data_IF_541659909726
#
_entry.id   IF_541659909726
#
_cell.length_a   1.000
_cell.length_b   1.000
_cell.length_c   1.000
_cell.angle_alpha   90.00
_cell.angle_beta   90.00
_cell.angle_gamma   90.00
#
_symmetry.space_group_name_H-M   'P 1'
#
loop_
_entity.id
_entity.type
_entity.pdbx_description
1 polymer ?
#
# COMPACT_ATOMS: atom_id res chain seq x y z
N UNK A 1 -10.49 -7.92 33.73
CA UNK A 1 -11.25 -7.96 32.47
C UNK A 1 -10.31 -8.40 31.56
N UNK A 2 -10.66 -9.56 30.84
CA UNK A 2 -9.75 -9.68 29.77
C UNK A 2 -10.07 -8.84 28.51
N UNK A 3 -9.06 -7.91 28.28
CA UNK A 3 -9.50 -6.70 26.92
C UNK A 3 -9.48 -7.07 26.00
N UNK A 4 -10.42 -7.50 25.40
CA UNK A 4 -10.55 -8.17 24.64
C UNK A 4 -10.33 -7.43 23.31
N UNK A 5 -9.32 -7.14 22.27
CA UNK A 5 -9.16 -6.16 20.92
C UNK A 5 -10.15 -5.85 20.52
N UNK A 6 -11.24 -6.64 20.16
CA UNK A 6 -12.24 -7.07 19.10
C UNK A 6 -12.03 -7.45 18.00
N UNK A 7 -10.54 -8.11 17.89
CA UNK A 7 -10.37 -8.77 16.91
C UNK A 7 -9.48 -9.95 17.25
N UNK A 8 -9.29 -11.37 15.56
CA UNK A 8 -8.57 -11.68 15.67
C UNK A 8 -7.56 -12.06 14.70
N UNK A 9 -6.29 -12.46 15.12
CA UNK A 9 -5.07 -12.60 13.88
C UNK A 9 -5.08 -14.23 13.24
N UNK A 10 -4.92 -14.57 12.28
CA UNK A 10 -4.55 -15.47 11.82
C UNK A 10 -3.25 -15.28 10.85
N UNK A 11 -2.06 -15.90 10.97
CA UNK A 11 -0.73 -16.23 9.76
C UNK A 11 -1.20 -16.96 8.83
N UNK A 12 -1.32 -16.83 7.94
CA UNK A 12 -1.44 -17.49 6.43
C UNK A 12 -0.62 -16.86 5.17
N UNK A 13 -0.53 -18.31 4.41
CA UNK A 13 0.05 -18.29 2.78
C UNK A 13 -0.57 -18.31 2.13
N UNK A 14 -0.49 -17.95 0.69
CA UNK A 14 -1.16 -18.21 -0.53
C UNK A 14 0.34 -17.78 -1.52
N UNK A 15 -0.17 -18.43 -2.92
CA UNK A 15 0.71 -18.31 -4.32
C UNK A 15 0.10 -17.25 -4.91
N UNK A 16 1.48 -16.71 -5.32
CA UNK A 16 1.31 -15.48 -6.60
C UNK A 16 2.17 -15.68 -7.79
N UNK A 17 2.22 -16.35 -8.68
CA UNK A 17 3.00 -16.67 -9.65
C UNK A 17 4.07 -17.75 -9.18
N UNK A 18 3.49 -18.26 -8.29
CA UNK A 18 4.41 -19.67 -8.01
C UNK A 18 5.55 -19.52 -6.46
N UNK A 19 5.25 -17.91 -6.10
CA UNK A 19 5.79 -17.63 -4.58
C UNK A 19 4.84 -17.71 -3.61
N UNK A 20 5.39 -18.23 -2.59
CA UNK A 20 4.59 -18.33 -1.77
C UNK A 20 4.45 -16.73 -0.91
N UNK A 21 3.59 -16.04 -0.61
CA UNK A 21 3.21 -15.02 -0.09
C UNK A 21 2.58 -14.86 1.45
N UNK A 22 3.22 -14.38 2.67
CA UNK A 22 2.76 -14.32 3.89
C UNK A 22 1.77 -13.26 4.23
N UNK A 23 0.91 -13.39 4.88
CA UNK A 23 -0.35 -12.40 4.95
C UNK A 23 -0.64 -12.74 6.09
N UNK A 24 -1.35 -11.49 7.09
CA UNK A 24 -2.05 -11.23 8.19
C UNK A 24 -3.43 -11.28 7.47
N UNK A 25 -4.19 -12.31 8.55
CA UNK A 25 -5.76 -11.97 8.21
C UNK A 25 -6.60 -11.75 9.58
N UNK A 26 -7.15 -10.85 9.42
CA UNK A 26 -7.87 -10.26 10.79
C UNK A 26 -9.19 -10.47 10.08
N UNK A 27 -9.89 -11.07 11.65
CA UNK A 27 -11.30 -11.24 11.48
C UNK A 27 -11.85 -10.36 12.73
N UNK A 28 -13.42 -9.91 12.49
CA UNK A 28 -14.08 -9.96 13.94
C UNK A 28 -13.75 -11.23 15.10
N UNK A 29 -13.19 -10.25 16.48
CA UNK A 29 -12.96 -11.12 17.52
C UNK A 29 -14.50 -12.03 17.77
N UNK A 30 -16.06 -11.98 17.53
CA UNK A 30 -16.91 -13.08 17.53
C UNK A 30 -17.46 -13.28 16.50
N UNK A 31 -16.59 -13.54 15.36
CA UNK A 31 -17.16 -14.49 14.31
C UNK A 31 -16.51 -15.53 14.39
N UNK A 32 -17.76 -16.28 13.81
CA UNK A 32 -18.46 -17.85 13.97
C UNK A 32 -18.33 -18.34 12.43
N UNK A 33 -17.68 -19.86 12.27
CA UNK A 33 -18.00 -20.04 10.79
C UNK A 33 -19.18 -20.62 10.75
N UNK A 34 -20.54 -20.26 11.40
CA UNK A 34 -21.70 -20.62 11.44
C UNK A 34 -22.36 -18.71 10.53
N UNK A 35 -21.81 -18.50 10.90
CA UNK A 35 -22.05 -16.94 10.35
C UNK A 35 -22.27 -16.50 8.94
N UNK A 36 -23.23 -15.37 8.67
CA UNK A 36 -22.89 -15.31 7.31
C UNK A 36 -21.42 -14.61 6.73
N UNK A 37 -21.33 -14.85 5.37
CA UNK A 37 -20.18 -14.34 4.93
C UNK A 37 -20.02 -12.71 4.80
N UNK A 38 -18.73 -12.29 5.64
CA UNK A 38 -18.46 -10.51 5.72
C UNK A 38 -18.34 -9.86 4.73
N UNK A 39 -17.73 -8.82 4.42
CA UNK A 39 -17.11 -8.01 3.62
C UNK A 39 -15.63 -8.05 3.73
N UNK A 40 -15.11 -7.95 2.35
CA UNK A 40 -13.19 -8.12 2.99
C UNK A 40 -12.48 -7.09 2.63
N UNK A 41 -11.68 -7.21 3.15
CA UNK A 41 -10.36 -5.80 2.20
C UNK A 41 -8.96 -6.43 2.24
N UNK A 42 -8.62 -6.56 1.07
CA UNK A 42 -6.64 -6.06 0.85
C UNK A 42 -6.30 -5.09 1.92
N UNK A 43 -5.47 -4.83 2.49
CA UNK A 43 -4.78 -4.23 2.97
C UNK A 43 -3.09 -3.54 2.67
N UNK A 44 -2.82 -2.86 1.50
CA UNK A 44 -1.39 -2.51 1.00
C UNK A 44 -0.58 -1.76 1.58
N UNK A 45 0.59 -2.67 1.67
CA UNK A 45 1.38 -1.90 2.40
C UNK A 45 2.18 -0.21 1.35
N UNK A 46 3.04 0.34 2.34
CA UNK A 46 3.85 1.06 1.35
C UNK A 46 4.88 0.62 0.72
N UNK A 47 6.01 1.85 0.14
CA UNK A 47 6.92 1.45 -0.67
C UNK A 47 8.32 0.42 0.80
N UNK A 48 8.47 -0.95 0.20
CA UNK A 48 9.41 -1.44 1.27
C UNK A 48 8.75 -1.64 2.39
N UNK A 49 7.47 -1.68 2.22
CA UNK A 49 6.45 -1.77 4.04
C UNK A 49 6.62 -3.55 3.76
N UNK A 50 6.08 -3.40 4.97
CA UNK A 50 5.88 -5.04 5.48
C UNK A 50 3.80 -4.93 6.04
N UNK A 51 3.66 -6.43 6.62
CA UNK A 51 2.21 -6.12 6.73
C UNK A 51 1.81 -6.23 8.54
N UNK A 52 3.02 -6.15 8.91
CA UNK A 52 2.94 -5.83 10.93
C UNK A 52 3.79 -4.55 11.14
N UNK A 53 3.72 -3.53 9.78
CA UNK A 53 4.33 -2.25 10.70
C UNK A 53 3.69 -1.50 10.06
N UNK A 54 3.35 -0.48 9.35
CA UNK A 54 2.30 0.40 8.95
C UNK A 54 0.98 0.54 8.29
N UNK A 55 0.47 -0.76 7.89
CA UNK A 55 -0.51 -1.19 7.93
C UNK A 55 -1.04 -2.24 8.67
N UNK A 56 -0.75 -2.22 10.31
CA UNK A 56 -1.48 -3.02 10.81
C UNK A 56 -2.59 -2.56 11.64
N UNK A 57 -2.65 -1.13 11.43
CA UNK A 57 -3.61 -0.42 12.01
C UNK A 57 -5.23 -0.68 11.38
N UNK A 58 -5.11 -0.35 10.00
CA UNK A 58 -6.39 -0.16 9.03
C UNK A 58 -7.29 -1.92 9.28
N UNK A 59 -6.38 -2.90 9.02
CA UNK A 59 -6.99 -4.10 8.91
C UNK A 59 -7.62 -4.02 10.15
N UNK A 60 -7.21 -3.59 11.90
CA UNK A 60 -7.18 -3.92 13.07
C UNK A 60 -8.83 -2.91 13.27
N UNK A 61 -8.60 -2.06 12.74
CA UNK A 61 -9.84 -1.12 12.94
C UNK A 61 -11.32 -2.06 11.80
N UNK A 62 -10.97 -2.06 10.48
CA UNK A 62 -12.05 -2.67 9.64
C UNK A 62 -12.13 -4.43 10.44
N UNK A 63 -11.83 -5.13 11.21
CA UNK A 63 -12.09 -6.12 11.82
C UNK A 63 -12.86 -5.98 12.86
N UNK A 64 -12.67 -4.79 13.60
CA UNK A 64 -13.64 -4.62 14.97
C UNK A 64 -14.79 -4.15 14.41
N UNK A 65 -15.46 -3.41 13.11
CA UNK A 65 -16.09 -3.35 12.11
C UNK A 65 -17.06 -3.80 10.99
N UNK A 66 -16.24 -4.97 11.53
CA UNK A 66 -17.09 -6.27 11.23
C UNK A 66 -16.68 -7.17 9.89
N UNK A 67 -15.80 -6.51 9.32
CA UNK A 67 -14.94 -6.94 7.93
C UNK A 67 -13.59 -8.19 8.41
N UNK A 68 -13.63 -8.95 6.86
CA UNK A 68 -12.45 -9.81 7.00
C UNK A 68 -11.49 -8.48 6.24
N UNK A 69 -9.68 -8.87 7.20
CA UNK A 69 -9.06 -7.84 6.53
C UNK A 69 -7.87 -8.36 6.27
N UNK A 70 -7.26 -8.55 4.95
CA UNK A 70 -5.98 -8.97 4.69
C UNK A 70 -4.89 -7.97 4.53
N UNK A 71 -3.75 -7.96 5.43
CA UNK A 71 -2.19 -7.50 5.26
C UNK A 71 -1.19 -8.67 4.60
N UNK A 72 -1.12 -8.08 3.53
CA UNK A 72 0.07 -9.08 2.88
C UNK A 72 1.53 -8.43 3.26
N UNK A 73 2.74 -9.27 3.04
CA UNK A 73 4.15 -8.89 2.47
C UNK A 73 4.23 -9.17 1.27
N UNK A 74 4.46 -7.95 0.35
CA UNK A 74 4.70 -8.55 -0.76
C UNK A 74 5.68 -8.76 -1.41
N UNK A 75 5.92 -10.16 -2.31
CA UNK A 75 6.87 -10.60 -3.21
C UNK A 75 8.29 -9.72 -2.42
N UNK A 76 9.22 -10.65 -2.19
CA UNK A 76 10.63 -10.02 -1.57
C UNK A 76 10.86 -9.47 -0.51
N UNK A 77 9.61 -8.98 0.08
CA UNK A 77 9.59 -8.28 1.22
C UNK A 77 8.93 -9.01 2.72
N UNK A 78 9.46 -8.56 3.79
CA UNK A 78 8.75 -9.36 5.27
C UNK A 78 8.86 -11.25 5.12
N UNK A 79 8.27 -11.60 5.31
CA UNK A 79 8.40 -13.05 5.28
C UNK A 79 7.62 -13.82 3.85
N UNK A 80 7.59 -13.41 2.59
CA UNK A 80 7.18 -13.67 1.51
C UNK A 80 8.55 -13.77 0.73
N UNK A 81 8.43 -14.84 -0.09
CA UNK A 81 9.15 -15.39 -1.08
C UNK A 81 9.56 -14.35 -1.72
N UNK A 82 10.73 -14.58 -2.87
CA UNK A 82 10.80 -13.79 -3.85
C UNK A 82 12.56 -13.21 -3.99
N UNK A 83 12.47 -12.19 -4.17
CA UNK A 83 14.14 -11.65 -4.64
C UNK A 83 14.18 -10.35 -3.66
N UNK A 84 14.98 -10.15 -2.44
CA UNK A 84 14.70 -9.72 -1.45
C UNK A 84 15.30 -7.68 -1.89
N UNK A 85 14.72 -6.90 -2.08
CA UNK A 85 14.89 -5.50 -2.30
C UNK A 85 14.37 -5.65 -3.97
N UNK A 86 13.97 -6.12 -4.59
CA UNK A 86 13.27 -6.20 -5.99
C UNK A 86 11.69 -5.82 -6.24
N UNK A 87 11.92 -4.39 -6.10
CA UNK A 87 10.52 -3.82 -6.04
C UNK A 87 9.88 -3.90 -7.24
N UNK A 88 9.23 -4.33 -7.90
CA UNK A 88 8.36 -4.44 -9.40
C UNK A 88 7.22 -3.99 -9.07
N UNK A 89 6.40 -2.39 -9.58
CA UNK A 89 4.88 -2.25 -8.88
C UNK A 89 4.29 -3.51 -9.62
N UNK A 90 4.34 -3.97 -11.30
CA UNK A 90 3.54 -4.51 -11.74
C UNK A 90 3.73 -6.04 -11.10
N UNK A 91 4.50 -6.97 -10.79
CA UNK A 91 4.69 -7.65 -9.76
C UNK A 91 3.85 -7.78 -8.78
N UNK A 92 4.13 -6.94 -8.05
CA UNK A 92 3.29 -6.49 -6.64
C UNK A 92 1.30 -6.49 -7.21
N UNK A 93 1.12 -5.72 -7.86
CA UNK A 93 -0.05 -5.59 -8.63
C UNK A 93 -0.75 -7.54 -8.90
N UNK A 94 0.05 -7.85 -9.71
CA UNK A 94 -0.09 -9.27 -9.47
C UNK A 94 -0.39 -10.12 -8.13
N UNK A 95 0.48 -9.58 -6.91
CA UNK A 95 0.68 -10.32 -5.32
C UNK A 95 -1.06 -9.53 -4.98
N UNK A 96 -1.49 -8.17 -5.48
CA UNK A 96 -2.80 -7.59 -4.99
C UNK A 96 -3.61 -8.20 -5.54
N UNK A 97 -4.07 -9.02 -6.78
CA UNK A 97 -4.72 -9.49 -7.43
C UNK A 97 -4.81 -11.11 -7.04
N UNK A 98 -4.10 -11.40 -6.53
CA UNK A 98 -3.75 -12.87 -5.80
C UNK A 98 -4.12 -12.72 -4.50
N UNK A 99 -4.22 -12.06 -3.87
CA UNK A 99 -4.76 -11.82 -2.28
C UNK A 99 -6.37 -11.60 -2.52
N UNK A 100 -6.60 -10.80 -3.76
CA UNK A 100 -8.08 -11.01 -3.84
C UNK A 100 -8.54 -12.39 -4.36
N UNK A 101 -8.14 -12.98 -4.96
CA UNK A 101 -8.25 -14.26 -5.19
C UNK A 101 -8.57 -15.11 -3.96
N UNK A 102 -7.53 -15.60 -3.31
CA UNK A 102 -7.17 -15.97 -1.86
C UNK A 102 -8.74 -15.59 -0.90
N UNK A 103 -8.93 -14.53 -0.63
CA UNK A 103 -9.75 -13.85 -0.16
C UNK A 103 -11.77 -14.92 -0.80
N UNK A 104 -11.41 -14.76 -1.87
CA UNK A 104 -12.69 -15.31 -2.63
C UNK A 104 -12.93 -17.15 -2.17
N UNK A 105 -11.71 -17.66 -1.61
CA UNK A 105 -11.58 -18.86 -1.48
C UNK A 105 -12.16 -19.24 -0.15
N UNK A 106 -12.23 -18.01 1.29
CA UNK A 106 -12.59 -18.12 2.50
C UNK A 106 -14.03 -18.18 2.35
N UNK A 107 -14.37 -19.17 3.39
CA UNK A 107 -16.14 -19.13 3.49
C UNK A 107 -16.21 -17.81 4.62
N UNK A 108 -15.37 -17.36 4.93
CA UNK A 108 -15.79 -16.03 5.40
C UNK A 108 -15.65 -15.20 5.20
N UNK A 109 -15.54 -14.95 4.08
CA UNK A 109 -15.89 -13.63 2.64
C UNK A 109 -16.89 -13.81 1.53
N UNK A 110 -17.51 -12.99 2.05
CA UNK A 110 -18.34 -12.85 0.58
C UNK A 110 -17.48 -12.19 -0.59
N UNK A 111 -17.73 -12.85 -1.44
CA UNK A 111 -16.60 -12.92 -2.95
C UNK A 111 -17.24 -11.67 -3.35
N UNK A 112 -18.68 -11.13 -3.86
CA UNK A 112 -18.88 -9.98 -4.05
C UNK A 112 -18.67 -8.60 -3.36
N UNK A 113 -18.53 -9.04 -2.34
CA UNK A 113 -18.22 -7.38 -1.77
C UNK A 113 -17.15 -7.23 -1.15
N UNK A 114 -15.88 -7.31 -2.18
CA UNK A 114 -14.44 -6.98 -1.96
C UNK A 114 -13.96 -5.80 -2.16
N UNK A 115 -13.16 -5.00 -1.04
CA UNK A 115 -12.53 -3.61 -0.79
C UNK A 115 -10.92 -3.73 -1.16
N UNK A 116 -10.35 -2.50 -1.94
CA UNK A 116 -8.68 -2.22 -1.22
C UNK A 116 -8.46 -1.22 -0.67
N UNK A 117 -7.62 -1.08 0.29
CA UNK A 117 -6.86 -0.09 0.94
C UNK A 117 -5.65 -0.40 0.81
N UNK A 118 -4.87 1.01 0.33
CA UNK A 118 -3.51 1.00 0.23
C UNK A 118 -3.18 2.71 0.89
N UNK A 119 -1.70 2.47 1.77
CA UNK A 119 -1.11 3.75 1.83
C UNK A 119 0.10 4.04 1.18
N UNK A 120 0.62 5.55 0.97
CA UNK A 120 1.82 5.43 0.04
C UNK A 120 1.88 4.74 -0.80
N UNK A 121 2.77 4.58 -1.54
CA UNK A 121 3.37 3.23 -2.38
C UNK A 121 2.12 2.46 -3.03
N UNK A 122 1.49 1.80 -1.64
CA UNK A 122 0.22 0.63 -1.66
C UNK A 122 -0.93 1.46 -2.03
N UNK A 123 -1.56 3.00 -1.35
CA UNK A 123 -2.22 3.68 -2.45
C UNK A 123 -2.21 3.96 -3.75
N UNK A 124 -0.95 3.84 -4.88
CA UNK A 124 -1.07 3.63 -6.19
C UNK A 124 -0.92 2.49 -6.50
N UNK A 125 -0.45 1.28 -5.81
CA UNK A 125 -0.86 0.08 -6.04
C UNK A 125 -2.96 -0.56 -6.16
N UNK A 126 -3.38 0.35 -5.11
CA UNK A 126 -4.89 -0.08 -5.02
C UNK A 126 -5.79 0.44 -6.35
N UNK A 127 -4.77 1.83 -6.64
CA UNK A 127 -5.69 2.10 -7.86
C UNK A 127 -5.15 1.55 -8.81
N UNK A 128 -3.96 0.99 -9.26
CA UNK A 128 -3.52 -0.22 -10.50
C UNK A 128 -4.32 -0.99 -10.20
N UNK A 129 -4.69 -2.04 -9.19
CA UNK A 129 -5.39 -3.11 -8.94
C UNK A 129 -6.84 -2.69 -9.12
N UNK A 130 -7.27 -1.31 -8.62
CA UNK A 130 -9.30 -1.37 -8.67
C UNK A 130 -9.14 -0.97 -10.27
N UNK A 131 -8.51 -0.57 -10.74
CA UNK A 131 -8.26 -0.37 -12.31
C UNK A 131 -8.66 -1.35 -13.34
N UNK A 132 -7.79 -2.74 -13.04
CA UNK A 132 -7.89 -4.05 -13.71
C UNK A 132 -8.57 -4.97 -13.65
N UNK A 133 -9.00 -5.10 -12.09
CA UNK A 133 -9.47 -6.07 -11.46
C UNK A 133 -10.74 -5.82 -10.96
N UNK A 134 -12.21 -6.05 -11.96
CA UNK A 134 -13.57 -5.04 -11.15
C UNK A 134 -14.17 -6.24 -10.05
N UNK A 135 -13.51 -7.14 -9.65
CA UNK A 135 -13.66 -8.24 -8.42
C UNK A 135 -13.74 -6.96 -7.34
N UNK A 136 -12.43 -6.20 -7.55
CA UNK A 136 -12.37 -4.79 -6.47
C UNK A 136 -13.54 -3.78 -6.63
N UNK A 137 -14.59 -3.92 -5.58
CA UNK A 137 -16.06 -2.82 -5.70
C UNK A 137 -15.72 -1.67 -4.90
N UNK A 138 -14.39 -1.29 -4.21
CA UNK A 138 -14.47 -0.05 -3.59
C UNK A 138 -13.07 0.34 -3.65
N UNK A 139 -12.51 1.28 -3.63
CA UNK A 139 -10.72 1.55 -3.33
C UNK A 139 -10.44 2.57 -2.89
N UNK A 140 -9.77 2.52 -1.79
CA UNK A 140 -8.99 3.90 -0.93
C UNK A 140 -7.73 3.80 -1.00
N UNK A 141 -7.27 5.22 -1.23
CA UNK A 141 -6.17 5.55 -1.33
C UNK A 141 -5.51 6.35 -0.59
N UNK A 142 -4.97 6.06 0.17
CA UNK A 142 -3.67 7.21 1.43
C UNK A 142 -2.89 7.60 0.93
N UNK A 143 -2.59 9.25 1.03
CA UNK A 143 -1.43 9.83 0.90
C UNK A 143 -0.43 9.20 -0.74
N UNK A 144 -1.36 8.50 -1.24
CA UNK A 144 -0.52 7.49 -2.54
C UNK A 144 0.27 8.49 -3.69
N UNK A 145 1.10 7.41 -3.72
CA UNK A 145 2.46 7.91 -5.12
C UNK A 145 1.14 7.70 -6.61
N UNK A 146 0.43 8.38 -7.12
CA UNK A 146 0.20 8.35 -8.24
C UNK A 146 0.86 7.91 -9.42
N UNK A 147 1.75 8.68 -9.57
CA UNK A 147 2.75 8.59 -10.69
C UNK A 147 4.44 8.55 -10.10
N UNK A 148 4.56 7.44 -10.66
CA UNK A 148 6.22 7.36 -9.89
C UNK A 148 7.35 7.86 -10.50
N UNK A 149 7.26 8.42 -11.43
CA UNK A 149 8.34 9.59 -11.86
C UNK A 149 7.77 10.93 -11.30
N UNK A 150 6.96 11.55 -11.24
CA UNK A 150 6.21 12.90 -10.80
C UNK A 150 6.63 12.64 -9.73
N UNK A 151 6.31 11.28 -8.54
CA UNK A 151 6.58 11.33 -7.39
C UNK A 151 8.44 11.56 -7.27
N UNK A 152 8.82 10.66 -7.87
CA UNK A 152 10.44 10.85 -7.95
C UNK A 152 11.06 12.52 -8.60
N UNK A 153 10.72 12.85 -9.02
CA UNK A 153 11.09 14.50 -9.35
C UNK A 153 10.62 15.18 -8.26
N UNK A 154 9.18 14.87 -8.05
CA UNK A 154 8.53 16.10 -6.74
C UNK A 154 9.41 16.06 -5.67
N UNK A 155 9.83 14.93 -4.70
CA UNK A 155 11.21 14.71 -3.85
C UNK A 155 12.37 15.09 -3.99
N UNK A 156 12.76 15.66 -5.40
CA UNK A 156 13.97 16.25 -5.36
C UNK A 156 14.33 17.72 -6.07
N UNK A 157 15.13 18.32 -6.01
CA UNK A 157 15.66 19.53 -6.47
C UNK A 157 15.99 19.48 -8.31
N UNK A 158 15.83 20.16 -9.32
CA UNK A 158 15.85 19.96 -10.44
C UNK A 158 17.69 18.94 -10.83
N UNK A 159 18.32 19.75 -10.13
CA UNK A 159 19.71 18.90 -10.07
C UNK A 159 20.20 17.90 -9.89
N UNK A 160 19.44 17.34 -8.66
CA UNK A 160 19.01 16.03 -7.99
C UNK A 160 18.55 15.10 -9.06
N UNK A 161 17.10 15.98 -9.45
CA UNK A 161 16.54 15.33 -10.67
C UNK A 161 17.38 14.74 -11.94
N UNK A 162 18.04 15.77 -12.10
CA UNK A 162 18.49 15.59 -13.33
C UNK A 162 19.82 14.19 -13.14
N UNK A 163 20.40 14.25 -11.92
CA UNK A 163 21.61 13.34 -11.65
C UNK A 163 20.71 11.92 -11.48
N UNK A 164 19.94 11.95 -10.65
CA UNK A 164 19.24 10.67 -10.58
C UNK A 164 18.89 10.00 -11.80
N UNK A 165 18.17 10.57 -12.19
CA UNK A 165 17.57 10.11 -14.07
C UNK A 165 18.73 9.56 -15.12
N UNK A 166 19.97 10.90 -14.51
CA UNK A 166 20.87 9.93 -15.45
C UNK A 166 21.57 8.71 -14.45
N UNK A 167 21.90 8.52 -13.52
CA UNK A 167 22.35 7.35 -12.85
C UNK A 167 21.80 6.28 -13.17
N UNK A 168 20.00 6.12 -13.76
CA UNK A 168 19.07 5.44 -13.71
C UNK A 168 19.41 5.06 -14.80
N UNK A 169 19.75 5.77 -15.63
CA UNK A 169 19.40 5.79 -17.19
C UNK A 169 21.32 5.02 -17.84
N UNK A 170 22.08 5.04 -16.74
CA UNK A 170 23.44 4.32 -17.25
C UNK A 170 23.47 2.80 -16.38
N UNK A 171 22.85 2.93 -15.60
CA UNK A 171 22.76 1.54 -14.98
C UNK A 171 22.18 0.42 -15.67
N UNK A 172 20.65 1.20 -16.16
CA UNK A 172 19.92 0.39 -17.33
C UNK A 172 20.60 -0.17 -18.82
N UNK A 173 21.61 0.83 -18.92
CA UNK A 173 22.47 0.37 -20.09
C UNK A 173 23.45 -0.82 -19.81
N UNK A 174 23.72 -0.11 -18.55
CA UNK A 174 25.28 -1.65 -17.69
C UNK A 174 24.63 -2.54 -17.80
N UNK A 175 23.40 -2.38 -17.13
CA UNK A 175 22.27 -4.07 -16.80
C UNK A 175 22.53 -4.80 -18.53
N UNK A 176 22.25 -4.25 -19.66
CA UNK A 176 21.79 -4.74 -20.18
C UNK A 176 23.34 -5.48 -21.67
N UNK A 177 24.43 -4.34 -21.22
CA UNK A 177 25.65 -4.72 -21.92
C UNK A 177 26.43 -5.59 -21.01
N UNK A 178 26.40 -5.51 -20.21
CA UNK A 178 27.39 -5.94 -18.57
C UNK A 178 26.36 -6.85 -18.01
N UNK A 179 25.24 -7.04 -17.66
CA UNK A 179 24.31 -7.68 -17.13
C UNK A 179 24.65 -7.22 -15.11
N UNK A 180 24.84 -6.11 -15.44
CA UNK A 180 25.28 -5.35 -14.06
C UNK A 180 24.26 -5.03 -12.93
N UNK A 181 24.45 -5.70 -11.57
CA UNK A 181 23.81 -5.30 -10.62
C UNK A 181 23.72 -4.08 -9.55
N UNK A 182 22.92 -3.18 -9.14
CA UNK A 182 23.80 -2.06 -8.39
C UNK A 182 22.51 -1.79 -7.21
N UNK A 183 22.42 -2.02 -5.96
CA UNK A 183 21.27 -1.57 -5.02
C UNK A 183 21.40 -0.07 -4.66
N UNK A 184 20.38 0.27 -4.43
CA UNK A 184 20.83 1.79 -4.03
C UNK A 184 20.09 1.96 -2.53
N UNK A 185 20.10 2.45 -1.39
CA UNK A 185 19.73 2.86 -0.06
C UNK A 185 17.74 2.89 -0.09
N UNK A 186 17.15 2.43 0.23
CA UNK A 186 15.70 2.33 -0.01
C UNK A 186 15.55 4.29 0.17
N UNK A 187 15.93 4.83 1.05
CA UNK A 187 15.89 6.62 1.63
C UNK A 187 16.96 7.33 0.56
N UNK A 188 17.81 6.94 -0.05
CA UNK A 188 17.96 7.62 -1.72
C UNK A 188 17.01 7.13 -2.42
N UNK A 189 16.21 6.62 -2.92
CA UNK A 189 14.99 6.63 -3.68
C UNK A 189 14.20 8.10 -3.21
N UNK A 190 13.69 8.08 -1.91
CA UNK A 190 12.73 8.95 -1.42
C UNK A 190 13.32 9.78 -0.33
N UNK A 191 13.50 10.79 -0.95
CA UNK A 191 14.93 11.08 0.38
C UNK A 191 13.64 11.69 1.18
N UNK A 192 13.70 10.95 2.35
CA UNK A 192 13.11 11.44 3.28
C UNK A 192 13.75 12.30 4.53
N UNK A 193 13.23 13.57 5.03
CA UNK A 193 13.42 14.34 6.18
C UNK A 193 13.64 13.22 7.46
N UNK A 194 14.58 12.64 7.26
CA UNK A 194 15.08 12.09 8.99
C UNK A 194 14.59 12.04 9.83
N UNK A 195 14.48 13.55 10.17
CA UNK A 195 14.74 14.37 11.44
C UNK A 195 12.68 14.68 11.46
N UNK A 196 11.91 14.15 10.95
CA UNK A 196 10.40 14.38 10.92
C UNK A 196 10.24 13.34 10.93
N UNK A 197 10.82 12.22 11.60
CA UNK A 197 10.27 10.28 11.65
C UNK A 197 10.02 9.76 12.87
N UNK A 198 9.25 9.74 13.81
CA UNK A 198 8.57 9.49 14.61
C UNK A 198 8.39 7.58 13.86
N UNK A 199 9.69 7.23 13.48
CA UNK A 199 9.62 6.00 13.59
C UNK A 199 9.85 5.09 14.42
N UNK A 200 8.90 4.50 15.08
CA UNK A 200 9.02 3.15 15.85
C UNK A 200 10.16 2.33 15.45
N UNK A 201 11.80 2.30 15.58
CA UNK A 201 12.67 1.62 15.82
C UNK A 201 12.15 0.09 16.22
N UNK A 202 11.14 -0.59 15.35
CA UNK A 202 10.90 -1.85 15.87
C UNK A 202 12.32 -2.89 15.83
N UNK A 203 12.33 -3.86 16.21
CA UNK A 203 13.64 -4.81 16.60
C UNK A 203 13.12 -5.64 15.54
N UNK A 204 13.84 -7.05 14.93
CA UNK A 204 13.70 -8.02 14.26
C UNK A 204 12.64 -9.16 15.15
N UNK A 205 12.04 -9.14 16.28
CA UNK A 205 11.66 -9.58 16.91
C UNK A 205 10.08 -9.14 16.86
N UNK A 206 10.23 -7.92 17.21
CA UNK A 206 8.75 -7.19 16.64
C UNK A 206 8.17 -7.16 15.21
N UNK A 207 9.02 -7.35 14.49
CA UNK A 207 8.88 -7.54 12.80
C UNK A 207 8.63 -8.58 12.30
N UNK A 208 9.21 -10.24 13.25
CA UNK A 208 9.48 -11.21 12.75
C UNK A 208 10.22 -11.36 11.31
N UNK A 209 11.30 -10.40 10.79
CA UNK A 209 12.06 -10.39 9.69
C UNK A 209 12.68 -9.12 9.39
N UNK A 210 13.93 -9.30 9.14
CA UNK A 210 15.39 -8.34 8.42
C UNK A 210 14.51 -7.48 7.65
N UNK A 211 14.87 -5.99 7.91
CA UNK A 211 14.56 -4.65 7.23
C UNK A 211 15.24 -4.92 5.68
N UNK A 212 14.35 -4.47 4.65
CA UNK A 212 15.00 -4.28 3.33
C UNK A 212 15.24 -2.70 3.28
N UNK A 213 16.51 -2.74 3.78
CA UNK A 213 17.66 -1.22 3.77
C UNK A 213 17.66 -0.94 1.95
N UNK A 214 18.24 -1.94 1.33
CA UNK A 214 18.72 -1.94 0.09
C UNK A 214 17.65 -2.16 -1.22
N UNK A 215 17.36 -1.64 -2.02
CA UNK A 215 16.80 -1.65 -2.86
C UNK A 215 17.47 -2.20 -4.41
N UNK A 216 16.82 -3.02 -5.65
CA UNK A 216 17.71 -3.19 -6.52
C UNK A 216 17.81 -2.00 -7.40
N UNK A 217 18.36 -0.95 -8.02
CA UNK A 217 18.09 0.17 -8.72
C UNK A 217 17.70 -0.14 -10.35
N UNK A 218 17.14 -1.04 -10.92
CA UNK A 218 16.22 -1.16 -12.08
C UNK A 218 14.98 -1.37 -11.30
N UNK A 219 14.68 -1.42 -9.88
CA UNK A 219 13.20 -1.34 -9.14
C UNK A 219 13.56 0.40 -9.34
N UNK A 220 14.02 1.21 -9.64
CA UNK A 220 13.85 2.38 -9.75
C UNK A 220 12.92 2.92 -10.99
N UNK A 221 13.89 2.26 -12.38
CA UNK A 221 13.33 2.45 -13.31
C UNK A 221 12.29 1.93 -13.90
N UNK A 222 11.55 1.19 -12.80
CA UNK A 222 10.30 0.06 -12.80
C UNK A 222 9.38 1.11 -12.17
N UNK A 223 9.85 1.82 -11.25
CA UNK A 223 8.79 2.64 -10.43
C UNK A 223 8.60 4.07 -11.79
N UNK A 224 9.64 4.70 -12.02
CA UNK A 224 9.32 5.57 -13.32
C UNK A 224 8.39 5.12 -14.24
N UNK A 225 8.17 4.09 -14.84
CA UNK A 225 7.04 3.83 -15.80
C UNK A 225 6.34 3.40 -15.18
N UNK A 226 5.53 3.65 -13.98
CA UNK A 226 4.70 2.64 -12.85
C UNK A 226 3.70 4.14 -12.87
N UNK A 227 2.41 4.31 -13.63
CA UNK A 227 1.32 5.31 -14.00
C UNK A 227 0.08 5.14 -13.63
N UNK A 228 -0.34 4.72 -12.13
CA UNK A 228 -1.78 4.93 -11.65
C UNK A 228 -2.45 5.89 -12.27
N UNK A 229 -2.26 7.10 -12.21
CA UNK A 229 -2.57 7.93 -12.79
C UNK A 229 -3.31 8.39 -14.59
N UNK A 230 -2.30 7.22 -14.78
CA UNK A 230 -3.10 6.54 -16.50
C UNK A 230 -4.08 6.23 -16.90
N UNK A 231 -4.62 5.01 -15.70
CA UNK A 231 -5.85 4.22 -15.69
C UNK A 231 -6.84 4.53 -14.69
N UNK A 232 -6.93 5.76 -13.45
CA UNK A 232 -7.85 5.59 -12.23
C UNK A 232 -8.85 5.86 -12.95
N UNK A 233 -9.19 6.06 -13.85
CA UNK A 233 -10.37 6.77 -14.98
C UNK A 233 -11.35 4.93 -15.17
N UNK A 234 -10.47 4.21 -15.04
CA UNK A 234 -11.40 2.94 -15.64
C UNK A 234 -11.59 2.14 -14.51
N UNK A 235 -11.46 2.54 -13.01
CA UNK A 235 -12.06 2.57 -11.77
C UNK A 235 -13.76 3.08 -12.07
N UNK A 236 -14.06 4.28 -12.81
CA UNK A 236 -15.33 4.57 -12.26
C UNK A 236 -16.35 3.39 -13.13
N UNK A 237 -17.40 3.23 -12.89
CA UNK A 237 -18.37 3.85 -12.21
C UNK A 237 -17.87 3.41 -10.21
N UNK A 238 -17.14 2.41 -10.16
CA UNK A 238 -16.59 2.05 -9.01
C UNK A 238 -16.22 3.03 -7.65
N UNK A 239 -16.30 3.39 -6.70
CA UNK A 239 -16.14 4.31 -5.57
C UNK A 239 -14.04 4.08 -5.46
N UNK A 240 -13.87 5.71 -5.08
CA UNK A 240 -12.60 5.97 -4.80
C UNK A 240 -12.99 6.45 -3.97
N UNK A 241 -12.21 6.60 -2.61
CA UNK A 241 -11.33 7.76 -1.55
C UNK A 241 -9.98 7.86 -2.02
N UNK A 242 -9.71 9.24 -1.48
CA UNK A 242 -8.20 9.49 -1.69
C UNK A 242 -8.54 10.48 0.29
N UNK A 243 -7.24 10.02 0.67
CA UNK A 243 -6.55 11.05 1.35
C UNK A 243 -4.88 11.68 1.13
N UNK A 244 -5.40 13.00 1.24
CA UNK A 244 -3.80 13.39 0.79
C UNK A 244 -3.16 14.12 2.58
N UNK A 245 -2.03 14.14 3.01
CA UNK A 245 -1.67 15.41 4.18
C UNK A 245 -1.05 16.46 3.59
N UNK A 246 -1.26 17.25 3.64
CA UNK A 246 -0.68 18.94 3.18
C UNK A 246 0.29 19.64 3.06
N UNK A 247 0.91 18.93 4.65
CA UNK A 247 2.74 19.03 4.54
C UNK A 247 3.44 17.72 4.54
N UNK A 248 2.99 17.16 3.96
CA UNK A 248 3.67 15.32 3.16
C UNK A 248 4.86 15.94 2.30
N UNK A 249 5.94 15.69 2.85
CA UNK A 249 7.21 15.57 2.33
C UNK A 249 7.70 14.99 1.36
N UNK A 250 6.87 13.29 1.43
CA UNK A 250 7.31 12.33 1.02
C UNK A 250 6.55 11.33 0.03
N UNK A 251 5.40 11.89 0.16
CA UNK A 251 4.58 11.93 -0.98
C UNK A 251 3.52 13.32 -1.05
N UNK A 252 4.53 14.20 -2.12
CA UNK A 252 3.48 15.81 -1.56
C UNK A 252 2.30 15.25 -2.34
N UNK A 253 1.26 16.50 -1.72
CA UNK A 253 -0.10 16.49 -2.12
C UNK A 253 -0.44 16.54 -3.59
N UNK A 254 0.32 17.20 -4.51
CA UNK A 254 -0.01 17.45 -5.97
C UNK A 254 0.08 16.25 -6.52
N UNK A 255 0.93 15.05 -6.14
CA UNK A 255 1.02 13.83 -6.24
C UNK A 255 -0.34 13.18 -6.70
N UNK A 256 -1.17 13.36 -5.21
CA UNK A 256 -2.07 12.53 -5.07
C UNK A 256 -3.28 13.37 -5.96
N UNK A 257 -2.87 14.54 -5.68
CA UNK A 257 -4.18 15.30 -6.61
C UNK A 257 -4.59 15.10 -7.83
N UNK A 258 -4.00 14.93 -9.21
CA UNK A 258 -3.05 14.79 -10.28
C UNK A 258 -3.89 13.72 -10.76
N UNK A 259 -4.00 12.49 -9.91
CA UNK A 259 -4.61 11.18 -9.87
C UNK A 259 -6.39 11.14 -9.41
N UNK A 260 -6.36 12.33 -8.14
CA UNK A 260 -7.79 12.80 -7.90
C UNK A 260 -8.51 13.32 -9.23
N UNK A 261 -7.75 14.30 -9.76
CA UNK A 261 -8.52 14.41 -10.83
C UNK A 261 -8.97 14.15 -12.03
N UNK A 262 -7.78 13.12 -12.23
CA UNK A 262 -8.11 11.82 -13.45
C UNK A 262 -9.29 10.98 -13.24
N UNK A 263 -9.22 10.70 -11.90
CA UNK A 263 -10.20 9.69 -11.73
C UNK A 263 -12.11 9.68 -11.90
N UNK A 264 -12.70 9.43 -12.32
CA UNK A 264 -14.17 9.37 -12.75
C UNK A 264 -14.65 9.14 -10.79
N UNK A 265 -15.97 9.72 -11.21
CA UNK A 265 -17.21 9.63 -10.25
C UNK A 265 -17.21 8.40 -10.23
N UNK A 266 -18.14 7.93 -8.64
CA UNK A 266 -18.09 8.58 -7.59
C UNK A 266 -16.76 8.48 -6.66
N UNK A 267 -16.10 9.75 -6.36
CA UNK A 267 -14.83 10.05 -5.95
C UNK A 267 -15.15 10.77 -4.55
N UNK A 268 -14.30 10.74 -3.42
CA UNK A 268 -13.87 11.70 -2.55
C UNK A 268 -12.84 11.91 -2.24
N UNK A 269 -11.92 12.98 -1.84
CA UNK A 269 -11.42 13.34 -1.32
C UNK A 269 -11.35 14.28 0.08
N UNK A 270 -10.04 13.44 1.32
CA UNK A 270 -10.18 14.03 2.36
C UNK A 270 -8.97 14.80 2.97
N UNK A 271 -8.47 16.04 3.01
CA UNK A 271 -7.24 16.40 3.01
C UNK A 271 -6.98 16.59 4.67
N UNK A 272 -6.26 16.36 5.33
CA UNK A 272 -5.46 16.02 6.46
C UNK A 272 -4.67 16.96 6.85
N UNK A 273 -5.38 18.39 7.25
CA UNK A 273 -4.68 19.48 7.72
C UNK A 273 -3.57 19.23 8.61
N UNK A 274 -2.43 19.95 8.28
CA UNK A 274 -1.13 19.90 9.21
C UNK A 274 -0.74 18.59 9.27
N UNK A 275 -0.80 17.94 8.30
CA UNK A 275 -0.73 16.29 8.36
C UNK A 275 0.60 15.86 7.77
N UNK A 276 1.52 15.31 8.13
CA UNK A 276 2.61 14.73 7.41
C UNK A 276 2.64 13.22 7.18
N UNK A 277 3.34 12.94 6.10
CA UNK A 277 3.26 11.41 5.56
C UNK A 277 2.86 10.33 6.70
N UNK A 278 3.45 10.53 7.87
CA UNK A 278 3.29 9.25 9.11
C UNK A 278 2.35 9.73 9.89
N UNK A 279 1.49 11.14 9.82
CA UNK A 279 0.63 11.18 10.83
C UNK A 279 -0.60 10.43 10.19
N UNK A 280 -0.72 9.56 8.84
CA UNK A 280 -2.03 8.79 8.86
C UNK A 280 -1.91 7.23 9.17
N UNK A 281 -0.46 7.08 9.90
CA UNK A 281 -0.33 5.54 10.91
C UNK A 281 -0.76 5.61 12.53
N UNK A 282 -1.03 4.80 12.63
CA UNK A 282 -1.65 4.61 14.31
C UNK A 282 -0.37 5.13 15.19
N UNK A 283 0.66 4.14 14.56
CA UNK A 283 2.23 4.87 15.74
C UNK A 283 2.71 6.16 15.34
N UNK A 284 2.24 7.03 14.92
CA UNK A 284 2.20 8.39 14.88
C UNK A 284 1.18 9.02 15.86
N UNK A 285 0.35 7.96 16.89
CA UNK A 285 -0.43 8.75 17.78
C UNK A 285 -1.60 9.71 17.63
N UNK A 286 -1.95 10.07 15.81
CA UNK A 286 -1.96 11.06 15.40
C UNK A 286 -3.59 11.11 15.96
N UNK A 287 -4.06 12.29 15.73
CA UNK A 287 -5.82 12.57 15.33
C UNK A 287 -6.20 12.50 13.65
N UNK A 288 -5.23 12.26 12.97
CA UNK A 288 -5.60 12.53 11.31
C UNK A 288 -5.78 10.89 11.31
N UNK A 289 -4.74 10.35 12.07
CA UNK A 289 -5.10 8.13 12.00
C UNK A 289 -6.46 8.15 12.16
N UNK A 290 -7.02 8.75 13.24
CA UNK A 290 -8.41 8.34 13.71
C UNK A 290 -9.41 8.89 12.45
N UNK A 291 -9.22 9.98 11.75
CA UNK A 291 -10.26 10.81 10.40
C UNK A 291 -9.95 9.70 9.47
N UNK A 292 -8.64 9.20 8.78
CA UNK A 292 -8.35 7.92 7.50
C UNK A 292 -9.17 6.79 7.95
N UNK A 293 -8.89 6.22 9.57
CA UNK A 293 -9.82 5.05 9.58
C UNK A 293 -11.37 5.11 9.79
N UNK A 294 -11.85 6.02 10.39
CA UNK A 294 -13.08 6.80 10.52
C UNK A 294 -13.79 7.01 9.19
N UNK A 295 -12.96 7.38 8.51
CA UNK A 295 -13.68 8.09 7.11
C UNK A 295 -13.56 6.47 6.19
N UNK A 296 -12.63 5.75 6.17
CA UNK A 296 -11.96 4.73 5.53
C UNK A 296 -13.58 3.55 5.97
N UNK A 297 -13.62 3.04 7.08
CA UNK A 297 -15.17 2.41 7.28
C UNK A 297 -16.17 3.04 7.12
N UNK A 298 -16.78 4.08 6.95
CA UNK A 298 -17.64 4.83 6.70
C UNK A 298 -17.67 4.80 5.01
N UNK A 299 -16.83 4.75 4.22
CA UNK A 299 -16.23 4.90 3.00
C UNK A 299 -16.99 3.28 2.35
N UNK A 300 -16.32 2.55 2.82
CA UNK A 300 -16.63 1.17 2.97
C UNK A 300 -18.09 0.76 3.26
N UNK A 301 -18.70 1.23 4.50
CA UNK A 301 -20.05 0.78 4.69
C UNK A 301 -21.11 1.04 3.69
N UNK A 302 -20.85 2.33 3.22
CA UNK A 302 -21.86 3.03 2.26
C UNK A 302 -21.85 2.20 0.70
N UNK A 303 -20.47 1.33 0.39
CA UNK A 303 -20.82 0.84 -0.99
C UNK A 303 -19.84 -0.61 -0.92
N UNK A 304 -20.10 -1.09 -0.15
CA UNK A 304 -19.69 -2.37 0.55
C UNK A 304 -21.00 -2.99 0.73
#
# INVERSE_FOLDING_TARGET
>A
MSDNPGWIKEDVTYFSDGLKLAAHLYKPADWSPDDAPRPAVVCLTGYSGRKNVATVDIPRRLAREGYIALALDYRGYGESEGVRGRHRPLEQAQDSYDSVTYLQTLAAVDPDRIGIYGSSFGGANAIWAGAFDARIKVVVSAVGCGNGEHWLEAVRTPEEWTSFRQRVADHARDRVLNNAKEEIYRYDVYPNDLNAVDKPTLTVEEHGSEDVTHVDLASVDALMRYKPDWVVDKISPRPVLFFIADEDTIAPPEVTMEVYEKCGEPKKLVTLEGARHNQVYEFSNSEHFQTVAGETVKWFDAHL
#
